data_IF_659294392157
#
_entry.id   IF_659294392157
#
_cell.length_a   1.000
_cell.length_b   1.000
_cell.length_c   1.000
_cell.angle_alpha   90.00
_cell.angle_beta   90.00
_cell.angle_gamma   90.00
#
_symmetry.space_group_name_H-M   'P 1'
#
loop_
_entity.id
_entity.type
_entity.pdbx_description
1 polymer ?
#
# COMPACT_ATOMS: atom_id res chain seq x y z
N UNK A 1 -1.25 -16.03 21.10
CA UNK A 1 -2.25 -15.19 20.25
C UNK A 1 -1.76 -15.13 19.00
N UNK A 2 -1.23 -16.44 18.43
CA UNK A 2 -0.58 -16.63 16.94
C UNK A 2 -1.64 -15.92 15.46
N UNK A 3 -1.44 -14.54 15.96
CA UNK A 3 -2.53 -13.94 14.63
C UNK A 3 -1.96 -13.58 13.96
N UNK A 4 -0.61 -14.63 12.90
CA UNK A 4 -0.04 -14.18 11.45
C UNK A 4 0.41 -15.39 11.10
N UNK A 5 -0.44 -16.48 11.80
CA UNK A 5 0.01 -18.05 11.22
C UNK A 5 -1.04 -18.37 9.79
N UNK A 6 -1.94 -17.63 9.67
CA UNK A 6 -2.83 -17.73 8.58
C UNK A 6 -2.33 -18.25 7.12
N UNK A 7 -1.09 -18.04 6.67
CA UNK A 7 -0.30 -18.43 5.57
C UNK A 7 1.00 -19.15 5.69
N UNK A 8 1.12 -19.97 4.98
CA UNK A 8 2.09 -21.13 5.09
C UNK A 8 3.71 -19.99 4.14
N UNK A 9 4.64 -20.79 4.13
CA UNK A 9 5.37 -20.23 3.40
C UNK A 9 5.50 -20.22 1.97
N UNK A 10 4.69 -20.93 1.29
CA UNK A 10 4.71 -21.13 -0.12
C UNK A 10 3.72 -19.88 -0.40
N UNK A 11 2.46 -20.14 0.29
CA UNK A 11 1.75 -19.07 -0.12
C UNK A 11 2.21 -17.12 0.04
N UNK A 12 3.01 -17.05 0.88
CA UNK A 12 3.73 -16.22 1.19
C UNK A 12 4.52 -15.23 -0.21
N UNK A 13 5.19 -16.94 -0.46
CA UNK A 13 6.20 -16.58 -1.72
C UNK A 13 5.50 -16.33 -3.10
N UNK A 14 4.28 -16.94 -2.97
CA UNK A 14 2.82 -16.34 -3.87
C UNK A 14 2.85 -15.38 -4.15
N UNK A 15 2.49 -14.49 -3.03
CA UNK A 15 1.60 -13.18 -2.34
C UNK A 15 3.03 -12.52 -3.24
N UNK A 16 4.08 -12.77 -2.46
CA UNK A 16 4.95 -11.48 -2.84
C UNK A 16 5.46 -11.88 -4.19
N UNK A 17 5.63 -12.99 -4.77
CA UNK A 17 5.59 -12.91 -6.32
C UNK A 17 4.66 -12.53 -7.41
N UNK A 18 3.62 -12.52 -6.79
CA UNK A 18 2.24 -11.78 -7.44
C UNK A 18 2.57 -10.04 -7.65
N UNK A 19 2.79 -9.64 -6.11
CA UNK A 19 3.06 -8.27 -5.65
C UNK A 19 4.38 -7.61 -7.15
N UNK A 20 5.57 -8.39 -6.65
CA UNK A 20 6.36 -8.17 -7.06
C UNK A 20 6.20 -7.80 -8.94
N UNK A 21 6.03 -8.80 -9.53
CA UNK A 21 5.15 -8.86 -10.95
C UNK A 21 4.51 -8.07 -11.60
N UNK A 22 3.31 -7.88 -10.78
CA UNK A 22 2.39 -6.37 -10.99
C UNK A 22 2.96 -5.31 -10.72
N UNK A 23 3.78 -4.91 -9.79
CA UNK A 23 4.45 -3.05 -10.02
C UNK A 23 5.10 -3.33 -10.85
N UNK A 24 6.40 -4.24 -11.16
CA UNK A 24 7.30 -4.15 -12.42
C UNK A 24 6.54 -3.95 -13.88
N UNK A 25 5.64 -4.75 -13.92
CA UNK A 25 4.50 -4.45 -15.17
C UNK A 25 4.02 -3.15 -15.34
N UNK A 26 3.21 -3.02 -14.33
CA UNK A 26 2.90 -1.59 -14.14
C UNK A 26 4.01 -0.69 -14.65
N UNK A 27 4.89 -0.38 -14.41
CA UNK A 27 6.19 0.60 -14.25
C UNK A 27 6.88 0.47 -15.71
N UNK A 28 6.10 -0.81 -16.46
CA UNK A 28 6.56 -1.24 -17.93
C UNK A 28 8.14 -1.64 -18.18
N UNK A 29 8.68 -2.13 -16.92
CA UNK A 29 9.76 -2.64 -17.09
C UNK A 29 10.02 -4.09 -17.20
N UNK A 30 10.82 -4.61 -18.00
CA UNK A 30 10.97 -5.83 -18.23
C UNK A 30 11.88 -6.43 -17.22
N UNK A 31 11.86 -8.18 -17.33
CA UNK A 31 12.77 -8.40 -16.13
C UNK A 31 14.40 -7.80 -16.34
N UNK A 32 14.74 -8.04 -17.35
CA UNK A 32 16.21 -7.25 -17.87
C UNK A 32 16.43 -6.26 -17.58
N UNK A 33 15.55 -5.08 -17.42
CA UNK A 33 16.15 -3.70 -17.43
C UNK A 33 16.16 -3.77 -15.83
N UNK A 34 14.58 -4.27 -15.20
CA UNK A 34 14.49 -4.06 -13.50
C UNK A 34 15.98 -4.78 -12.76
N UNK A 35 16.37 -6.13 -13.58
CA UNK A 35 17.71 -6.65 -13.06
C UNK A 35 18.83 -5.60 -13.18
N UNK A 36 18.63 -5.03 -13.81
CA UNK A 36 20.09 -3.71 -14.21
C UNK A 36 19.90 -2.72 -13.25
N UNK A 37 18.75 -1.93 -13.13
CA UNK A 37 18.28 -1.26 -11.94
C UNK A 37 18.54 -1.80 -10.79
N UNK A 38 18.30 -3.14 -10.75
CA UNK A 38 18.79 -3.94 -9.25
C UNK A 38 19.90 -4.14 -8.41
N UNK A 39 20.68 -3.73 -9.90
CA UNK A 39 22.49 -4.62 -9.88
C UNK A 39 22.47 -5.91 -9.56
N UNK A 40 21.58 -6.52 -10.22
CA UNK A 40 21.73 -8.30 -10.25
C UNK A 40 21.58 -8.59 -11.48
N UNK A 41 22.72 -9.69 -11.82
CA UNK A 41 22.32 -10.61 -12.63
C UNK A 41 20.73 -11.16 -13.37
N UNK A 42 20.47 -10.95 -13.96
CA UNK A 42 19.29 -11.38 -14.49
C UNK A 42 18.71 -12.57 -13.80
N UNK A 43 19.36 -13.88 -14.05
CA UNK A 43 19.00 -15.34 -12.75
C UNK A 43 18.57 -14.83 -11.55
N UNK A 44 19.55 -14.29 -10.95
CA UNK A 44 19.28 -13.95 -9.85
C UNK A 44 18.12 -13.03 -9.32
N UNK A 45 17.71 -12.20 -9.99
CA UNK A 45 16.88 -11.15 -10.31
C UNK A 45 15.23 -12.12 -10.50
N UNK A 46 15.29 -12.99 -11.27
CA UNK A 46 14.66 -14.08 -11.72
C UNK A 46 14.00 -15.27 -10.31
N UNK A 47 14.66 -15.21 -9.80
CA UNK A 47 14.86 -15.78 -8.33
C UNK A 47 14.36 -15.06 -8.08
N UNK A 48 14.60 -13.85 -7.60
CA UNK A 48 14.47 -12.85 -5.96
C UNK A 48 12.85 -12.72 -7.04
N UNK A 49 12.19 -12.45 -7.61
CA UNK A 49 11.14 -11.88 -8.15
C UNK A 49 10.27 -13.13 -8.25
N UNK A 50 10.49 -14.18 -8.11
CA UNK A 50 9.70 -15.28 -8.24
C UNK A 50 9.07 -15.71 -6.74
N UNK A 51 9.83 -14.78 -5.74
CA UNK A 51 9.55 -14.79 -4.18
C UNK A 51 10.55 -16.40 -4.01
N UNK A 52 11.43 -16.61 -4.71
CA UNK A 52 12.14 -17.83 -3.87
C UNK A 52 12.75 -17.93 -2.35
N UNK A 53 13.39 -16.54 -2.55
CA UNK A 53 14.02 -16.34 -0.99
C UNK A 53 13.65 -15.77 -0.16
N UNK A 54 11.88 -15.45 -0.31
CA UNK A 54 11.13 -14.99 0.78
C UNK A 54 11.21 -13.48 0.87
N UNK A 55 10.32 -12.70 1.77
CA UNK A 55 10.86 -11.31 2.08
C UNK A 55 12.00 -10.40 2.57
N UNK A 56 12.34 -10.23 1.61
CA UNK A 56 13.74 -9.33 1.95
C UNK A 56 13.84 -7.88 1.94
N UNK A 57 14.09 -7.35 3.44
CA UNK A 57 13.48 -6.05 3.25
C UNK A 57 14.53 -5.15 2.61
N UNK A 58 15.74 -5.14 2.88
CA UNK A 58 16.77 -4.33 1.61
C UNK A 58 16.56 -4.30 0.32
N UNK A 59 16.22 -5.48 -0.60
CA UNK A 59 15.88 -5.81 -1.81
C UNK A 59 14.43 -5.48 -1.96
N UNK A 60 13.20 -4.86 -1.12
CA UNK A 60 12.26 -4.91 -1.53
C UNK A 60 12.18 -3.41 -1.30
N UNK A 61 12.85 -2.86 -0.42
CA UNK A 61 13.27 -1.11 -0.41
C UNK A 61 13.37 -0.61 -1.73
N UNK A 62 14.73 -1.07 -2.39
CA UNK A 62 15.44 -0.66 -3.36
C UNK A 62 14.38 -0.95 -4.41
N UNK A 63 13.86 -2.12 -4.84
CA UNK A 63 12.46 -2.58 -5.45
C UNK A 63 11.52 -0.88 -5.80
N UNK A 64 10.77 -0.81 -4.39
CA UNK A 64 9.82 -0.40 -4.07
C UNK A 64 10.50 1.40 -4.42
N UNK A 65 11.76 1.59 -4.27
CA UNK A 65 12.26 2.86 -4.51
C UNK A 65 12.40 3.49 -6.29
N UNK A 66 12.48 2.13 -6.93
CA UNK A 66 12.86 1.91 -8.37
C UNK A 66 10.94 2.24 -8.77
N UNK A 67 10.28 1.70 -9.03
CA UNK A 67 8.27 1.17 -8.95
C UNK A 67 7.37 2.45 -8.62
N UNK A 68 8.36 3.23 -7.46
CA UNK A 68 7.81 4.48 -6.70
C UNK A 68 6.18 3.90 -6.04
N UNK A 69 7.02 2.95 -5.03
CA UNK A 69 5.32 2.20 -4.48
C UNK A 69 5.93 2.09 -2.76
N UNK A 70 4.95 2.17 -1.48
CA UNK A 70 5.82 1.77 -0.49
C UNK A 70 5.76 0.34 -0.09
N UNK A 71 6.99 0.34 0.13
CA UNK A 71 8.32 -1.00 0.83
C UNK A 71 7.32 -1.91 1.74
N UNK A 72 6.41 -1.18 2.68
CA UNK A 72 6.20 -1.61 3.68
C UNK A 72 4.67 -1.82 3.60
N UNK A 73 4.15 -1.65 2.11
CA UNK A 73 2.95 -1.61 1.63
C UNK A 73 2.77 -3.23 1.09
N UNK A 74 3.55 -3.54 0.14
CA UNK A 74 4.48 -5.03 0.23
C UNK A 74 4.43 -6.17 0.79
N UNK A 75 5.67 -5.16 2.13
CA UNK A 75 6.02 -6.12 3.59
C UNK A 75 4.43 -6.70 3.90
N UNK A 76 3.85 -5.77 4.59
CA UNK A 76 2.33 -6.38 5.33
C UNK A 76 1.64 -6.89 3.95
N UNK A 77 1.55 -6.61 2.72
CA UNK A 77 0.73 -7.69 2.03
C UNK A 77 1.16 -9.16 1.74
N UNK A 78 2.62 -9.48 1.97
CA UNK A 78 3.06 -10.66 2.10
C UNK A 78 2.23 -11.65 3.16
N UNK A 79 2.47 -10.84 4.54
CA UNK A 79 2.11 -11.20 5.94
C UNK A 79 0.67 -11.67 6.12
N UNK A 80 -0.34 -10.64 5.37
CA UNK A 80 -1.58 -10.67 5.36
C UNK A 80 -2.53 -11.44 4.08
N UNK A 81 -1.32 -12.10 2.97
CA UNK A 81 -1.46 -12.69 1.89
C UNK A 81 -2.36 -11.86 0.80
N UNK A 82 -2.40 -10.59 1.62
CA UNK A 82 -3.24 -9.63 0.74
C UNK A 82 -2.88 -8.91 -0.58
N UNK A 83 -2.64 -9.11 -2.15
CA UNK A 83 -1.91 -8.52 -2.70
C UNK A 83 -2.80 -6.96 -2.93
N UNK A 84 -4.09 -7.16 -3.08
CA UNK A 84 -4.69 -5.48 -2.69
C UNK A 84 -4.19 -4.64 -1.63
N UNK A 85 -3.98 -4.63 -0.76
CA UNK A 85 -3.44 -4.41 0.28
C UNK A 85 -2.22 -3.38 -0.61
N UNK A 86 -1.28 -4.43 -0.86
CA UNK A 86 0.02 -3.35 -1.20
C UNK A 86 -0.33 -2.46 -2.96
N UNK A 87 -1.20 -2.18 -3.37
CA UNK A 87 -2.18 -1.63 -4.31
C UNK A 87 -2.39 -0.68 -4.00
N UNK A 88 -3.49 -0.96 -2.90
CA UNK A 88 -3.69 0.11 -2.33
C UNK A 88 -3.43 1.36 -1.22
N UNK A 89 -2.09 1.06 -1.07
CA UNK A 89 -1.32 1.06 0.13
C UNK A 89 -0.35 1.86 -1.14
N UNK A 90 -0.04 1.76 -2.17
CA UNK A 90 0.99 2.23 -3.09
C UNK A 90 1.19 3.63 -4.10
N UNK A 91 -0.59 4.14 -3.46
CA UNK A 91 -0.36 5.71 -3.89
C UNK A 91 0.08 6.59 -2.49
N UNK A 92 -0.35 6.16 -1.56
CA UNK A 92 0.06 7.00 -0.46
C UNK A 92 0.32 6.52 0.66
N UNK A 93 1.54 5.39 0.82
CA UNK A 93 2.67 4.76 1.63
C UNK A 93 2.03 5.18 2.78
N UNK A 94 0.39 4.63 3.34
CA UNK A 94 0.31 4.05 4.25
C UNK A 94 0.91 3.46 5.22
N UNK A 95 0.87 2.29 5.00
CA UNK A 95 2.27 1.38 5.58
C UNK A 95 3.75 1.87 6.50
N UNK A 96 4.14 2.54 4.98
CA UNK A 96 5.26 3.03 5.70
C UNK A 96 5.11 4.30 6.79
N UNK A 97 3.85 5.03 7.04
CA UNK A 97 3.33 6.27 7.60
C UNK A 97 3.20 5.84 8.94
N UNK A 98 2.29 4.14 9.36
CA UNK A 98 2.38 3.94 10.28
C UNK A 98 3.12 3.87 10.98
N UNK A 99 4.29 3.05 10.22
CA UNK A 99 5.80 2.62 11.22
C UNK A 99 6.08 3.72 11.39
N UNK A 100 6.10 5.40 10.55
CA UNK A 100 6.55 6.49 11.39
C UNK A 100 5.68 7.07 12.41
N UNK A 101 4.76 6.49 12.96
CA UNK A 101 3.56 6.95 13.76
C UNK A 101 3.94 6.23 14.99
N UNK A 102 4.29 4.49 14.60
CA UNK A 102 4.86 3.79 15.57
C UNK A 102 6.63 4.10 16.40
N UNK A 103 7.04 4.69 15.61
CA UNK A 103 8.70 5.24 15.68
C UNK A 103 8.34 6.35 16.66
N UNK A 104 7.64 6.72 16.72
CA UNK A 104 7.26 8.56 17.01
C UNK A 104 7.06 7.96 18.29
N UNK A 105 5.99 7.01 19.13
CA UNK A 105 5.52 6.65 19.86
C UNK A 105 6.28 6.48 21.01
N UNK A 106 7.03 5.21 19.79
CA UNK A 106 8.53 5.02 20.75
C UNK A 106 9.18 5.95 21.44
N UNK A 107 9.68 7.37 20.46
CA UNK A 107 10.89 8.12 20.49
C UNK A 107 9.97 8.91 21.59
N UNK A 108 8.85 9.39 21.98
CA UNK A 108 8.14 10.11 23.19
C UNK A 108 7.04 9.43 23.60
N UNK A 109 7.49 8.95 24.82
CA UNK A 109 8.15 9.92 26.46
C UNK A 109 9.59 9.27 26.43
N UNK A 110 10.12 8.58 25.53
CA UNK A 110 11.58 8.09 25.62
C UNK A 110 11.39 6.63 25.93
N UNK A 111 10.66 5.77 25.07
CA UNK A 111 10.90 4.34 24.92
C UNK A 111 9.81 3.77 25.69
N UNK A 112 10.15 3.63 27.49
CA UNK A 112 9.40 3.23 28.44
C UNK A 112 8.35 3.17 28.16
N UNK A 113 7.53 4.43 27.86
CA UNK A 113 6.26 4.08 28.00
C UNK A 113 5.68 3.09 27.36
N UNK A 114 6.30 2.43 26.05
CA UNK A 114 5.48 1.43 25.12
C UNK A 114 5.20 0.24 26.18
N UNK A 115 6.62 0.38 26.86
CA UNK A 115 6.49 -1.20 28.05
C UNK A 115 5.54 -1.00 28.69
N UNK A 116 5.16 0.23 29.50
CA UNK A 116 3.86 0.29 30.41
C UNK A 116 2.73 0.52 29.74
N UNK A 117 1.80 0.26 28.79
CA UNK A 117 0.69 0.44 28.26
C UNK A 117 0.65 -0.98 27.74
N UNK A 118 -0.46 -1.52 28.45
CA UNK A 118 -1.48 -2.92 28.77
C UNK A 118 -1.85 -3.43 27.04
N UNK A 119 -1.78 -4.71 26.80
CA UNK A 119 -2.34 -4.80 25.67
C UNK A 119 -3.70 -4.63 24.51
N UNK A 120 -4.19 -4.57 25.83
CA UNK A 120 -5.80 -3.93 25.97
C UNK A 120 -5.72 -2.44 25.30
N UNK A 121 -5.07 -1.86 26.04
CA UNK A 121 -5.03 -0.31 25.69
C UNK A 121 -4.53 0.10 24.26
N UNK A 122 -3.77 -0.60 24.21
CA UNK A 122 -2.88 -0.65 22.95
C UNK A 122 -4.05 -0.92 21.53
N UNK A 123 -4.64 -2.23 22.03
CA UNK A 123 -5.52 -2.78 21.23
C UNK A 123 -6.98 -1.87 20.61
N UNK A 124 -7.49 -1.09 21.89
CA UNK A 124 -8.51 -0.07 21.81
C UNK A 124 -7.95 1.05 20.94
N UNK A 125 -6.77 1.84 21.58
CA UNK A 125 -6.43 2.84 21.08
C UNK A 125 -5.88 2.61 19.32
N UNK A 126 -5.75 2.01 18.96
CA UNK A 126 -5.68 1.44 17.70
C UNK A 126 -6.87 1.42 16.62
N UNK A 127 -7.28 0.73 17.30
CA UNK A 127 -9.08 0.32 16.89
C UNK A 127 -9.62 1.49 16.16
N UNK A 128 -9.81 2.60 17.50
CA UNK A 128 -10.40 4.09 17.15
C UNK A 128 -9.70 4.23 16.27
N UNK A 129 -8.43 4.55 16.06
CA UNK A 129 -7.67 5.12 15.08
C UNK A 129 -7.70 4.77 13.70
N UNK A 130 -8.19 3.56 13.67
CA UNK A 130 -8.07 2.84 12.58
C UNK A 130 -9.93 3.59 12.06
N UNK A 131 -11.01 3.01 12.94
CA UNK A 131 -12.01 3.51 12.78
C UNK A 131 -12.67 4.60 12.28
N UNK A 132 -11.57 6.12 12.27
CA UNK A 132 -11.48 7.18 12.04
C UNK A 132 -10.98 7.18 10.86
N UNK A 133 -9.93 6.63 10.39
CA UNK A 133 -9.85 6.80 9.18
C UNK A 133 -10.66 5.55 8.05
N UNK A 134 -11.27 4.64 8.72
CA UNK A 134 -12.69 4.91 7.72
C UNK A 134 -13.54 5.10 7.16
N UNK A 135 -13.96 6.29 8.76
CA UNK A 135 -15.12 7.20 8.63
C UNK A 135 -14.11 8.23 7.70
N UNK A 136 -13.44 8.55 7.33
CA UNK A 136 -12.76 9.84 6.28
C UNK A 136 -12.87 9.26 5.71
N UNK A 137 -12.40 7.82 5.07
CA UNK A 137 -12.58 7.08 4.07
C UNK A 137 -13.71 7.11 3.00
N UNK A 138 -14.99 6.58 4.00
CA UNK A 138 -16.04 6.61 3.67
C UNK A 138 -17.10 8.08 3.53
N UNK A 139 -16.53 9.13 4.03
CA UNK A 139 -16.74 10.26 3.39
C UNK A 139 -16.45 11.01 2.45
N UNK A 140 -15.17 10.49 2.27
CA UNK A 140 -14.20 10.88 1.04
C UNK A 140 -15.23 10.70 -0.55
N UNK A 141 -15.53 8.45 -0.23
CA UNK A 141 -15.90 8.46 -0.92
C UNK A 141 -17.61 8.81 -1.27
N UNK A 142 -18.65 9.36 -0.11
CA UNK A 142 -19.23 10.09 -0.66
C UNK A 142 -19.54 11.13 -1.45
N UNK A 143 -18.62 12.03 -1.05
CA UNK A 143 -18.38 13.55 -1.54
C UNK A 143 -17.99 13.29 -3.08
N UNK A 144 -17.03 12.31 -3.60
CA UNK A 144 -16.55 12.05 -4.45
C UNK A 144 -17.87 11.58 -5.53
N UNK A 145 -18.53 10.47 -4.95
CA UNK A 145 -19.87 10.14 -5.53
C UNK A 145 -21.15 11.43 -6.33
N UNK A 146 -20.92 12.59 -4.69
CA UNK A 146 -21.96 13.24 -5.04
C UNK A 146 -21.32 14.18 -6.00
N UNK A 147 -19.95 14.76 -6.46
CA UNK A 147 -19.26 15.61 -6.93
C UNK A 147 -19.81 15.18 -8.82
N UNK A 148 -19.57 13.27 -8.67
CA UNK A 148 -19.89 12.70 -9.98
C UNK A 148 -21.19 13.04 -10.52
N UNK A 149 -22.42 13.03 -9.36
CA UNK A 149 -24.09 12.93 -9.95
C UNK A 149 -24.09 14.66 -10.47
N UNK A 150 -23.73 16.06 -9.72
CA UNK A 150 -23.74 17.09 -10.12
C UNK A 150 -22.82 17.71 -11.25
N UNK A 151 -21.86 17.05 -11.62
CA UNK A 151 -20.80 17.15 -12.97
C UNK A 151 -22.48 16.25 -13.92
N UNK A 152 -22.98 15.54 -13.72
CA UNK A 152 -24.23 15.39 -15.12
C UNK A 152 -25.32 15.88 -14.87
N UNK A 153 -25.21 16.91 -14.18
CA UNK A 153 -26.15 18.54 -14.46
C UNK A 153 -25.91 19.55 -15.13
N UNK A 154 -24.87 19.90 -16.06
CA UNK A 154 -24.25 20.74 -16.52
C UNK A 154 -24.30 20.23 -17.53
N UNK A 155 -24.73 19.70 -18.56
CA UNK A 155 -24.48 19.79 -19.87
C UNK A 155 -26.46 20.61 -20.84
N UNK A 156 -26.37 21.26 -20.09
CA UNK A 156 -27.42 22.27 -20.31
C UNK A 156 -26.81 23.35 -21.57
N UNK A 157 -27.21 23.12 -22.93
CA UNK A 157 -26.89 23.95 -24.19
C UNK A 157 -28.07 25.25 -23.90
N UNK A 158 -26.90 26.34 -23.26
CA UNK A 158 -27.55 27.33 -24.24
C UNK A 158 -26.64 27.96 -25.00
N UNK A 159 -26.81 27.58 -25.89
CA UNK A 159 -26.56 28.19 -27.20
C UNK A 159 -28.19 29.02 -27.89
N UNK A 160 -27.73 30.50 -27.50
CA UNK A 160 -28.89 31.30 -27.81
C UNK A 160 -28.90 31.04 -29.42
N UNK A 161 -30.12 31.07 -29.57
CA UNK A 161 -30.78 30.88 -31.64
C UNK A 161 -30.48 32.01 -31.49
N UNK A 162 -30.07 32.13 -32.83
CA UNK A 162 -30.12 33.45 -34.18
C UNK A 162 -31.33 33.39 -34.32
N UNK A 163 -32.09 34.81 -33.84
CA UNK A 163 -33.67 34.77 -34.07
C UNK A 163 -33.53 36.22 -34.43
N UNK A 164 -33.28 36.14 -36.50
CA UNK A 164 -33.61 37.16 -36.97
C UNK A 164 -35.10 38.70 -36.36
N UNK A 165 -34.41 39.62 -36.74
CA UNK A 165 -35.53 40.60 -37.45
C UNK A 165 -34.42 41.97 -37.52
#
# INVERSE_FOLDING_TARGET
MDILQDQDAAARRATLRTILRHFRKRSGLRSAEMAKLMGKGLRTYQRWESGYYGVQVEPIRRFAEIVHVDPWGIIFAVEFGSVDFAIDTSGNNAASLLLVALRRLHRRPGGKALRELDPRSLLLTYARGFDLLIKRAEEYAADLEQWMFDEDLGGGDDDPEDGKR
#
